data_IF_329485918409
#
_entry.id   IF_329485918409
#
_cell.length_a   1.000
_cell.length_b   1.000
_cell.length_c   1.000
_cell.angle_alpha   90.00
_cell.angle_beta   90.00
_cell.angle_gamma   90.00
#
_symmetry.space_group_name_H-M   'P 1'
#
loop_
_entity.id
_entity.type
_entity.pdbx_description
1 polymer ?
#
# COMPACT_ATOMS: atom_id res chain seq x y z
N UNK A 1 4.54 -26.25 14.72
CA UNK A 1 3.00 -26.11 15.02
C UNK A 1 1.49 -26.41 13.95
N UNK A 2 0.99 -26.94 13.98
CA UNK A 2 0.26 -26.81 13.08
C UNK A 2 -0.90 -25.70 12.93
N UNK A 3 -1.25 -24.41 12.31
CA UNK A 3 -2.12 -23.71 12.99
C UNK A 3 -3.35 -24.17 12.09
N UNK A 4 -4.67 -24.18 12.92
CA UNK A 4 -5.60 -24.26 12.73
C UNK A 4 -6.38 -23.52 11.71
N UNK A 5 -7.41 -24.24 10.70
CA UNK A 5 -7.75 -23.76 9.71
C UNK A 5 -8.97 -22.03 10.12
N UNK A 6 -8.98 -22.82 11.17
CA UNK A 6 -10.03 -21.87 12.16
C UNK A 6 -9.27 -20.63 12.57
N UNK A 7 -8.30 -20.49 12.89
CA UNK A 7 -7.47 -19.05 13.37
C UNK A 7 -7.17 -18.02 12.02
N UNK A 8 -6.87 -18.49 10.86
CA UNK A 8 -6.77 -17.79 9.51
C UNK A 8 -8.17 -16.99 9.60
N UNK A 9 -9.19 -17.95 9.93
CA UNK A 9 -10.63 -17.27 9.60
C UNK A 9 -10.81 -15.99 10.79
N UNK A 10 -10.29 -16.09 11.69
CA UNK A 10 -10.77 -15.16 13.31
C UNK A 10 -9.97 -13.69 12.72
N UNK A 11 -8.75 -13.70 12.02
CA UNK A 11 -7.89 -12.10 11.68
C UNK A 11 -8.42 -11.67 10.53
N UNK A 12 -9.60 -10.30 10.50
CA UNK A 12 -9.95 -10.15 9.40
C UNK A 12 -8.83 -8.59 9.24
N UNK A 13 -8.19 -8.54 9.94
CA UNK A 13 -6.76 -8.09 9.72
C UNK A 13 -5.46 -8.34 8.57
N UNK A 14 -5.03 -7.86 8.19
CA UNK A 14 -4.14 -7.78 7.58
C UNK A 14 -2.52 -7.71 8.39
N UNK A 15 -2.33 -8.65 9.09
CA UNK A 15 -1.11 -8.59 10.04
C UNK A 15 0.16 -8.55 8.74
N UNK A 16 1.26 -8.15 9.68
CA UNK A 16 2.72 -8.53 8.77
C UNK A 16 3.62 -9.03 9.51
N UNK A 17 4.63 -9.91 8.85
CA UNK A 17 5.72 -9.89 9.40
C UNK A 17 6.32 -9.22 10.22
N UNK A 18 7.09 -9.53 11.16
CA UNK A 18 8.08 -8.94 12.22
C UNK A 18 9.25 -9.22 11.38
N UNK A 19 10.52 -8.63 10.44
CA UNK A 19 11.10 -9.09 9.98
C UNK A 19 12.89 -8.99 10.98
N UNK A 20 13.23 -9.86 11.49
CA UNK A 20 14.39 -9.39 12.10
C UNK A 20 15.77 -8.74 11.91
N UNK A 21 15.70 -8.86 10.64
CA UNK A 21 16.95 -7.89 9.75
C UNK A 21 16.56 -6.61 9.94
N UNK A 22 15.25 -6.17 9.88
CA UNK A 22 14.55 -5.02 9.61
C UNK A 22 14.85 -4.51 11.10
N UNK A 23 14.86 -5.11 12.44
CA UNK A 23 14.62 -4.75 13.31
C UNK A 23 16.27 -4.71 13.77
N UNK A 24 17.27 -5.29 13.18
CA UNK A 24 18.44 -5.44 13.75
C UNK A 24 19.05 -4.01 12.95
N UNK A 25 18.50 -3.53 11.70
CA UNK A 25 19.23 -2.20 10.90
C UNK A 25 18.70 -1.33 11.90
N UNK A 26 17.48 -1.42 12.47
CA UNK A 26 17.28 0.38 13.19
C UNK A 26 17.40 0.09 14.55
N UNK A 27 17.44 -1.07 15.60
CA UNK A 27 18.03 -1.18 16.42
C UNK A 27 19.45 -0.38 16.84
N UNK A 28 20.15 -1.03 15.65
CA UNK A 28 21.53 -0.43 15.59
C UNK A 28 22.09 0.42 15.52
N UNK A 29 21.05 1.72 14.52
CA UNK A 29 21.03 2.67 14.23
C UNK A 29 20.63 3.83 15.35
N UNK A 30 19.27 3.56 16.26
CA UNK A 30 18.68 4.34 17.56
C UNK A 30 19.35 4.32 18.63
N UNK A 31 20.48 3.73 18.08
CA UNK A 31 21.49 3.70 20.06
C UNK A 31 22.45 5.15 19.24
N UNK A 32 22.35 5.58 18.05
CA UNK A 32 23.26 6.46 17.84
C UNK A 32 22.38 8.33 18.61
N UNK A 33 23.36 8.93 19.26
CA UNK A 33 22.45 10.67 19.56
C UNK A 33 22.35 10.91 18.65
N UNK A 34 22.25 11.40 17.60
CA UNK A 34 21.87 11.68 16.12
C UNK A 34 20.70 12.06 15.78
N UNK A 35 19.83 10.46 16.06
CA UNK A 35 18.42 10.32 15.68
C UNK A 35 17.44 11.39 16.66
N UNK A 36 17.73 12.20 17.66
CA UNK A 36 17.21 13.04 18.52
C UNK A 36 17.55 14.82 18.52
N UNK A 37 18.61 14.80 17.44
CA UNK A 37 19.35 16.06 17.25
C UNK A 37 18.32 16.72 16.27
N UNK A 38 17.88 17.77 16.30
CA UNK A 38 17.12 18.94 15.63
C UNK A 38 17.95 20.06 14.93
N UNK A 39 18.47 20.37 14.00
CA UNK A 39 18.62 21.52 13.80
C UNK A 39 17.86 22.25 13.26
N UNK A 40 17.63 23.65 13.14
CA UNK A 40 16.93 24.46 12.01
C UNK A 40 17.21 24.33 10.69
N UNK A 41 16.79 23.97 9.96
CA UNK A 41 16.79 23.65 8.34
C UNK A 41 16.83 22.61 8.07
N UNK A 42 17.71 21.53 8.90
CA UNK A 42 18.11 20.29 9.07
C UNK A 42 16.96 19.27 8.43
N UNK A 43 15.88 19.43 9.32
CA UNK A 43 14.45 18.18 9.01
C UNK A 43 14.32 18.36 6.98
N UNK A 44 14.51 20.20 7.16
CA UNK A 44 13.60 19.76 5.31
C UNK A 44 14.85 19.27 4.50
N UNK A 45 16.12 19.27 5.02
CA UNK A 45 17.60 18.88 4.15
C UNK A 45 16.76 17.55 3.76
N UNK A 46 16.90 17.02 5.16
CA UNK A 46 16.62 15.42 5.35
C UNK A 46 15.45 15.23 4.74
N UNK A 47 14.20 15.14 4.47
CA UNK A 47 12.92 14.96 3.96
C UNK A 47 13.35 15.10 2.93
N UNK A 48 13.89 16.37 1.99
CA UNK A 48 14.61 16.40 0.51
C UNK A 48 15.46 15.38 0.17
N UNK A 49 16.68 14.74 0.88
CA UNK A 49 17.13 13.92 0.74
C UNK A 49 16.63 12.59 0.25
N UNK A 50 15.63 11.71 1.81
CA UNK A 50 14.58 10.78 1.50
C UNK A 50 13.64 11.01 0.49
N UNK A 51 13.47 12.07 0.24
CA UNK A 51 12.46 11.97 -1.10
C UNK A 51 12.69 11.70 -2.51
N UNK A 52 14.55 12.11 -2.88
CA UNK A 52 15.34 11.95 -4.02
C UNK A 52 15.82 10.52 -4.18
N UNK A 53 15.70 9.92 -2.55
CA UNK A 53 16.94 8.55 -2.42
C UNK A 53 15.16 7.58 -3.00
N UNK A 54 13.72 7.71 -2.15
CA UNK A 54 12.81 7.26 -2.73
C UNK A 54 12.47 7.21 -3.97
N UNK A 55 12.41 8.39 -4.69
CA UNK A 55 12.17 8.33 -5.94
C UNK A 55 12.98 7.12 -6.95
N UNK A 56 14.29 7.20 -6.36
CA UNK A 56 15.02 6.21 -7.20
C UNK A 56 15.13 4.79 -6.94
N UNK A 57 14.54 4.73 -5.19
CA UNK A 57 13.88 3.32 -5.11
C UNK A 57 12.38 2.62 -5.69
N UNK A 58 12.23 3.44 -6.25
CA UNK A 58 10.52 3.04 -6.65
C UNK A 58 10.72 3.17 -8.41
N UNK A 59 11.37 3.62 -9.00
CA UNK A 59 11.59 4.17 -10.19
C UNK A 59 11.34 2.85 -11.39
N UNK A 60 11.66 1.72 -10.83
CA UNK A 60 11.08 0.75 -11.21
C UNK A 60 9.49 0.27 -11.72
N UNK A 61 9.21 0.58 -10.43
CA UNK A 61 7.85 0.33 -10.28
C UNK A 61 6.70 1.35 -10.49
N UNK A 62 7.15 2.79 -10.27
CA UNK A 62 6.17 4.00 -10.72
C UNK A 62 7.25 5.25 -10.60
N UNK A 63 6.66 5.91 -12.21
CA UNK A 63 7.01 7.29 -12.53
C UNK A 63 6.19 7.98 -11.79
N UNK A 64 7.24 9.40 -10.65
CA UNK A 64 6.93 10.40 -9.71
C UNK A 64 7.51 11.42 -10.33
N UNK A 65 7.65 11.51 -11.67
CA UNK A 65 8.19 12.90 -12.14
C UNK A 65 6.93 14.24 -12.32
N UNK A 66 5.51 13.36 -12.38
CA UNK A 66 4.27 14.26 -12.08
C UNK A 66 3.77 14.73 -11.05
N UNK A 67 5.19 14.37 -9.66
CA UNK A 67 4.29 14.78 -9.01
C UNK A 67 5.35 15.37 -7.99
N UNK A 68 5.39 16.40 -8.02
CA UNK A 68 6.70 17.65 -7.51
C UNK A 68 7.02 17.65 -5.97
N UNK A 69 5.80 17.27 -5.75
CA UNK A 69 5.67 17.53 -4.21
C UNK A 69 5.20 16.71 -3.23
N UNK A 70 6.43 16.57 -2.34
CA UNK A 70 6.88 15.01 -1.48
C UNK A 70 6.31 15.61 0.44
N UNK A 71 5.83 14.87 0.76
CA UNK A 71 5.48 14.86 2.30
C UNK A 71 5.56 13.67 3.07
N UNK A 72 6.10 14.00 4.15
CA UNK A 72 6.28 12.78 4.99
C UNK A 72 4.89 12.56 5.87
N UNK A 73 4.17 11.63 6.06
CA UNK A 73 3.12 10.81 6.75
C UNK A 73 3.19 10.19 7.81
N UNK A 74 2.28 9.91 8.80
CA UNK A 74 1.98 8.52 9.41
C UNK A 74 1.93 7.40 8.93
N UNK A 75 1.93 6.97 7.60
CA UNK A 75 1.77 5.68 6.86
C UNK A 75 0.22 6.24 6.81
N UNK A 76 -0.41 5.76 5.50
CA UNK A 76 -1.42 5.68 4.30
C UNK A 76 -2.55 6.20 4.94
N UNK A 77 -2.83 5.78 6.26
CA UNK A 77 -3.73 6.20 7.28
C UNK A 77 -3.41 7.42 7.50
N UNK A 78 -2.70 8.36 7.35
CA UNK A 78 -2.81 9.85 7.85
C UNK A 78 -3.02 10.24 6.56
N UNK A 79 -1.97 9.64 5.37
CA UNK A 79 -2.28 10.45 3.95
C UNK A 79 -3.54 10.17 3.78
N UNK A 80 -4.50 9.32 3.75
CA UNK A 80 -6.46 9.19 3.78
C UNK A 80 -6.53 10.54 4.60
N UNK A 81 -6.29 10.53 5.89
CA UNK A 81 -6.66 11.65 7.00
C UNK A 81 -6.54 12.75 6.20
N UNK A 82 -5.47 13.20 5.92
CA UNK A 82 -5.29 14.33 4.77
C UNK A 82 -5.86 15.10 3.96
N UNK A 83 -6.39 13.76 2.62
CA UNK A 83 -6.87 13.78 1.95
C UNK A 83 -8.46 13.95 1.95
N UNK A 84 -8.91 13.38 2.87
CA UNK A 84 -10.78 13.37 2.96
C UNK A 84 -10.73 14.69 4.02
N UNK A 85 -9.33 15.65 4.25
CA UNK A 85 -10.11 16.35 5.39
C UNK A 85 -10.22 17.45 4.38
N UNK A 86 -9.63 17.36 3.40
CA UNK A 86 -9.22 18.64 2.46
C UNK A 86 -10.27 18.03 1.00
N UNK A 87 -10.43 16.85 0.79
CA UNK A 87 -11.59 16.60 -0.46
C UNK A 87 -12.82 17.27 -0.31
N UNK A 88 -13.50 17.68 -1.18
CA UNK A 88 -15.42 18.28 -0.83
C UNK A 88 -15.64 17.82 -1.80
N UNK A 89 -15.63 17.13 -2.95
CA UNK A 89 -16.21 16.44 -3.87
C UNK A 89 -16.61 15.34 -3.30
N UNK A 90 -17.99 14.20 -4.06
CA UNK A 90 -18.16 12.96 -3.65
C UNK A 90 -16.95 12.18 -4.07
N UNK A 91 -16.67 11.29 -3.51
CA UNK A 91 -15.66 10.12 -4.00
C UNK A 91 -15.77 9.16 -4.25
N UNK A 92 -15.35 8.07 -4.75
CA UNK A 92 -15.53 6.70 -5.03
C UNK A 92 -14.41 5.71 -4.99
N UNK A 93 -14.60 4.39 -4.92
CA UNK A 93 -13.38 3.29 -4.74
C UNK A 93 -14.03 2.13 -5.27
N UNK A 94 -13.41 1.11 -5.61
CA UNK A 94 -13.38 0.29 -5.83
C UNK A 94 -14.28 -0.84 -4.62
N UNK A 95 -14.61 -2.47 -5.51
CA UNK A 95 -15.16 -2.92 -4.43
C UNK A 95 -13.81 -3.93 -3.68
N UNK A 96 -13.87 -4.13 -1.84
CA UNK A 96 -12.76 -4.44 -1.60
C UNK A 96 -11.71 -3.65 -1.21
N UNK A 97 -11.96 -2.31 -2.15
CA UNK A 97 -10.56 -1.26 -1.28
C UNK A 97 -10.20 -1.14 0.15
N UNK A 98 -9.54 -0.75 -0.04
CA UNK A 98 -9.46 0.24 1.95
C UNK A 98 -10.60 1.33 2.31
N UNK A 99 -11.61 0.45 3.56
CA UNK A 99 -12.95 0.94 3.85
C UNK A 99 -12.38 2.11 5.17
N UNK A 100 -11.39 2.56 5.35
CA UNK A 100 -10.88 3.28 6.16
C UNK A 100 -11.48 5.22 5.95
N UNK A 101 -11.03 5.52 4.72
CA UNK A 101 -12.31 6.46 4.21
C UNK A 101 -13.53 7.07 4.41
N UNK A 102 -14.16 5.65 4.56
CA UNK A 102 -15.76 6.10 4.85
C UNK A 102 -15.87 5.87 6.38
N UNK A 103 -15.09 5.76 7.01
CA UNK A 103 -15.16 5.92 8.78
C UNK A 103 -14.86 7.35 9.18
N UNK A 104 -13.74 7.64 8.10
CA UNK A 104 -13.70 9.34 8.69
C UNK A 104 -14.10 10.59 8.16
N UNK A 105 -14.59 10.37 6.90
CA UNK A 105 -15.19 11.33 5.95
C UNK A 105 -16.91 11.09 5.06
N UNK A 106 -17.44 11.30 4.06
CA UNK A 106 -18.06 11.18 3.52
C UNK A 106 -18.04 10.00 3.03
N UNK A 107 -19.38 9.31 2.79
CA UNK A 107 -18.95 7.81 2.73
C UNK A 107 -18.83 7.49 0.59
N UNK A 108 -18.09 7.13 0.43
CA UNK A 108 -17.90 6.94 -0.91
C UNK A 108 -18.91 5.88 -1.67
N UNK A 109 -18.70 6.17 -2.97
CA UNK A 109 -20.01 5.43 -4.03
C UNK A 109 -18.94 4.16 -4.15
N UNK A 110 -19.50 2.79 -4.18
CA UNK A 110 -18.66 2.02 -4.68
C UNK A 110 -18.86 1.36 -5.82
N UNK A 111 -18.34 1.63 -6.92
CA UNK A 111 -18.18 0.87 -7.69
C UNK A 111 -17.64 -0.70 -7.91
N UNK A 112 -18.81 -1.28 -8.72
CA UNK A 112 -18.41 -2.79 -8.66
C UNK A 112 -17.85 -2.99 -9.95
N UNK A 113 -16.98 -4.01 -10.10
CA UNK A 113 -16.46 -4.81 -11.30
C UNK A 113 -17.84 -5.37 -11.70
N UNK A 114 -17.81 -5.13 -13.24
CA UNK A 114 -19.26 -5.97 -13.71
C UNK A 114 -18.89 -7.36 -13.73
N UNK A 115 -19.25 -8.57 -13.44
CA UNK A 115 -18.33 -9.97 -13.49
C UNK A 115 -19.20 -10.27 -15.31
N UNK A 116 -17.95 -10.75 -15.64
CA UNK A 116 -18.09 -11.39 -17.09
C UNK A 116 -17.36 -11.02 -18.29
N UNK A 117 -17.69 -9.27 -18.49
CA UNK A 117 -17.32 -8.23 -19.12
C UNK A 117 -15.58 -8.43 -19.76
N UNK A 118 -14.94 -8.47 -18.88
CA UNK A 118 -13.19 -8.33 -18.67
C UNK A 118 -12.18 -9.22 -18.09
N UNK A 119 -12.99 -10.64 -18.50
CA UNK A 119 -11.99 -11.62 -18.18
C UNK A 119 -10.82 -11.75 -18.81
N UNK A 120 -9.52 -11.21 -19.07
CA UNK A 120 -8.37 -11.60 -19.44
C UNK A 120 -7.08 -11.13 -18.94
N UNK A 121 -7.23 -11.10 -17.28
CA UNK A 121 -5.77 -11.18 -17.18
C UNK A 121 -5.82 -12.16 -15.43
N UNK A 122 -4.98 -12.28 -15.75
CA UNK A 122 -4.89 -13.44 -14.21
C UNK A 122 -5.51 -13.33 -13.31
N UNK A 123 -6.04 -11.77 -12.66
CA UNK A 123 -6.57 -11.69 -11.59
C UNK A 123 -8.19 -11.27 -11.94
N UNK A 124 -8.63 -11.66 -13.14
CA UNK A 124 -9.99 -11.06 -13.40
C UNK A 124 -10.61 -9.72 -13.22
N UNK A 125 -9.47 -9.06 -12.99
CA UNK A 125 -9.75 -7.68 -12.64
C UNK A 125 -9.15 -6.59 -14.15
N UNK A 126 -9.59 -7.21 -15.49
CA UNK A 126 -8.89 -6.48 -16.22
C UNK A 126 -9.32 -5.18 -16.98
N UNK A 127 -10.76 -4.56 -16.14
CA UNK A 127 -11.28 -3.43 -16.44
C UNK A 127 -11.94 -3.22 -15.57
N UNK A 128 -12.06 -1.84 -14.84
CA UNK A 128 -13.00 -0.62 -13.97
C UNK A 128 -13.47 -0.51 -14.79
N UNK A 129 -15.28 -1.30 -14.45
CA UNK A 129 -16.22 -0.84 -14.92
C UNK A 129 -16.77 0.02 -15.27
N UNK A 130 -17.98 -0.34 -16.32
CA UNK A 130 -18.70 0.61 -17.30
C UNK A 130 -19.17 2.05 -15.83
N UNK A 131 -19.25 1.64 -14.38
CA UNK A 131 -19.91 2.86 -13.55
C UNK A 131 -19.32 3.38 -12.61
N UNK A 132 -17.80 4.31 -13.35
CA UNK A 132 -16.93 4.85 -12.88
C UNK A 132 -17.84 6.16 -12.95
N UNK A 133 -18.06 7.31 -12.36
CA UNK A 133 -18.62 8.82 -12.81
C UNK A 133 -17.32 9.30 -12.58
N UNK A 134 -16.97 10.40 -13.67
CA UNK A 134 -16.03 10.60 -14.63
C UNK A 134 -15.62 12.26 -13.52
N UNK A 135 -16.64 12.53 -12.99
CA UNK A 135 -16.99 13.85 -11.82
C UNK A 135 -16.00 13.42 -10.54
N UNK A 136 -16.14 12.19 -10.06
CA UNK A 136 -15.97 11.75 -8.72
C UNK A 136 -14.29 11.16 -8.56
N UNK A 137 -13.39 11.69 -7.87
CA UNK A 137 -12.29 11.57 -7.27
C UNK A 137 -12.38 9.51 -7.36
N UNK A 138 -11.62 8.68 -7.68
CA UNK A 138 -11.59 7.30 -7.66
C UNK A 138 -10.19 6.88 -7.16
N UNK A 139 -10.78 6.92 -5.70
CA UNK A 139 -9.48 5.73 -4.32
C UNK A 139 -9.35 4.60 -5.23
N UNK A 140 -7.91 4.47 -5.32
CA UNK A 140 -7.44 3.14 -5.73
C UNK A 140 -5.82 2.71 -5.47
N UNK A 141 -6.14 1.19 -4.92
CA UNK A 141 -5.31 0.82 -4.66
C UNK A 141 -4.23 -0.26 -5.35
N UNK A 142 -2.82 0.20 -5.63
CA UNK A 142 -2.08 -0.80 -6.52
C UNK A 142 -0.98 -0.96 -5.79
N UNK A 143 -0.61 -2.38 -5.81
CA UNK A 143 -1.10 -3.76 -5.54
C UNK A 143 -2.39 -3.23 -5.18
N UNK A 144 -3.67 -3.66 -5.26
CA UNK A 144 -5.19 -4.10 -4.88
C UNK A 144 -5.52 -4.27 -3.26
N UNK A 145 -5.83 -3.38 -2.28
CA UNK A 145 -6.25 -3.87 -1.07
C UNK A 145 -7.09 -5.17 -1.12
N UNK A 146 -8.18 -5.43 -2.36
CA UNK A 146 -8.82 -5.99 -2.35
C UNK A 146 -8.49 -7.93 -1.96
N UNK A 147 -7.46 -7.91 -2.81
CA UNK A 147 -6.53 -9.43 -3.26
C UNK A 147 -5.21 -9.23 -3.43
N UNK A 148 -4.12 -8.31 -3.44
CA UNK A 148 -2.90 -8.24 -3.03
C UNK A 148 -2.13 -8.44 -4.62
N UNK A 149 -3.02 -8.32 -5.76
CA UNK A 149 -2.80 -8.57 -6.99
C UNK A 149 -2.52 -6.79 -7.72
N UNK A 150 -1.28 -6.68 -8.62
CA UNK A 150 -1.30 -5.37 -9.47
C UNK A 150 -2.45 -5.99 -10.61
N UNK A 151 -3.18 -5.07 -11.12
CA UNK A 151 -4.30 -4.76 -12.27
C UNK A 151 -3.31 -3.55 -12.58
N UNK A 152 -3.84 -3.08 -13.91
CA UNK A 152 -3.77 -1.63 -14.88
C UNK A 152 -5.20 -1.23 -15.21
N UNK A 153 -5.74 -0.05 -14.23
CA UNK A 153 -6.96 0.44 -14.05
C UNK A 153 -7.46 0.82 -15.56
N UNK A 154 -6.31 1.25 -16.50
CA UNK A 154 -7.02 1.87 -17.74
C UNK A 154 -6.82 1.10 -18.71
N UNK A 155 -6.51 -0.47 -18.64
CA UNK A 155 -6.67 -1.76 -19.83
C UNK A 155 -7.44 -1.37 -20.75
N UNK A 156 -8.02 -1.13 -20.45
CA UNK A 156 -9.72 -0.79 -21.68
C UNK A 156 -9.83 0.55 -22.27
N UNK A 157 -9.78 1.63 -21.06
CA UNK A 157 -10.23 2.91 -21.63
C UNK A 157 -9.15 3.66 -20.76
N UNK A 158 -8.61 5.12 -20.84
CA UNK A 158 -8.08 5.81 -20.23
C UNK A 158 -9.73 6.48 -18.84
N UNK A 159 -9.14 6.50 -17.52
CA UNK A 159 -9.85 7.13 -16.63
C UNK A 159 -9.60 8.58 -16.51
N UNK A 160 -11.31 9.01 -16.82
CA UNK A 160 -11.12 10.63 -16.57
C UNK A 160 -11.47 11.28 -15.76
N UNK A 161 -11.69 10.97 -14.76
CA UNK A 161 -11.76 11.17 -13.28
C UNK A 161 -10.64 11.01 -12.84
N UNK A 162 -10.22 12.32 -11.63
CA UNK A 162 -9.20 12.34 -10.73
C UNK A 162 -9.49 10.67 -10.03
N UNK A 163 -7.72 10.67 -9.56
CA UNK A 163 -7.20 9.58 -9.29
C UNK A 163 -6.65 9.80 -7.92
N UNK A 164 -7.03 8.69 -6.61
CA UNK A 164 -6.32 9.06 -5.64
C UNK A 164 -5.36 7.69 -5.17
N UNK A 165 -4.13 7.49 -5.86
CA UNK A 165 -3.30 6.07 -6.12
C UNK A 165 -2.67 5.84 -4.54
N UNK A 166 -3.14 4.46 -4.38
CA UNK A 166 -2.56 4.13 -2.62
C UNK A 166 -1.56 2.63 -2.95
N UNK A 167 -0.16 3.22 -2.99
CA UNK A 167 0.69 2.41 -2.98
C UNK A 167 1.41 1.63 -2.17
N UNK A 168 0.50 1.14 -0.91
CA UNK A 168 0.87 0.43 0.35
C UNK A 168 1.45 -0.31 0.14
N UNK A 169 0.99 -1.37 -0.83
CA UNK A 169 1.77 -2.47 -0.92
C UNK A 169 2.96 -3.22 -2.11
N UNK A 170 3.43 -2.20 -2.39
CA UNK A 170 4.58 -2.14 -3.45
C UNK A 170 5.53 -2.81 -3.09
N UNK A 171 5.91 -2.23 -1.54
CA UNK A 171 7.17 -2.81 -1.14
C UNK A 171 7.27 -4.40 -0.21
N UNK A 172 5.88 -4.95 -0.68
CA UNK A 172 5.49 -6.34 -0.27
C UNK A 172 5.41 -6.89 -1.58
N UNK A 173 5.54 -6.52 -2.71
CA UNK A 173 5.47 -7.89 -3.60
C UNK A 173 6.72 -7.54 -5.14
N UNK A 174 7.32 -8.42 -6.12
CA UNK A 174 7.68 -8.02 -6.87
C UNK A 174 8.25 -6.63 -7.37
N UNK A 175 8.94 -6.71 -7.92
CA UNK A 175 8.74 -5.53 -9.42
C UNK A 175 7.84 -5.41 -10.23
N UNK A 176 6.35 -4.88 -10.01
CA UNK A 176 6.13 -4.73 -11.15
C UNK A 176 5.54 -3.18 -12.05
N UNK A 177 5.85 -2.72 -12.98
CA UNK A 177 5.64 -1.66 -13.36
C UNK A 177 4.13 -0.99 -13.44
N UNK A 178 3.68 -0.04 -12.75
CA UNK A 178 2.44 0.76 -12.44
C UNK A 178 2.57 1.80 -13.37
N UNK A 179 1.45 1.50 -14.47
CA UNK A 179 0.87 2.45 -15.53
C UNK A 179 -0.10 3.41 -14.56
N UNK A 180 0.71 4.70 -14.11
CA UNK A 180 -0.49 5.71 -13.59
C UNK A 180 -1.40 6.59 -14.33
N UNK A 181 -2.68 6.58 -13.86
CA UNK A 181 -3.40 7.35 -14.91
C UNK A 181 -2.63 8.71 -15.19
N UNK A 182 -3.41 8.70 -15.77
CA UNK A 182 -2.85 10.75 -16.16
C UNK A 182 -3.37 11.68 -15.23
N UNK A 183 -4.66 11.62 -14.87
CA UNK A 183 -5.74 12.48 -13.93
C UNK A 183 -5.04 11.94 -12.38
N UNK A 184 -3.92 11.34 -12.34
CA UNK A 184 -3.90 11.17 -10.92
C UNK A 184 -3.46 12.15 -9.67
N UNK A 185 -3.79 12.48 -9.05
CA UNK A 185 -4.11 13.97 -8.18
C UNK A 185 -2.87 13.64 -7.46
N UNK A 186 -2.69 12.41 -6.41
CA UNK A 186 -2.01 12.05 -5.35
C UNK A 186 -1.55 10.57 -5.40
N UNK A 187 -0.63 9.96 -4.66
CA UNK A 187 0.15 8.68 -4.92
C UNK A 187 0.69 8.57 -3.26
N UNK A 188 0.31 7.49 -2.46
CA UNK A 188 0.80 7.60 -1.07
C UNK A 188 1.40 5.89 -0.80
N UNK A 189 2.27 6.29 -0.07
CA UNK A 189 3.22 4.99 -0.25
C UNK A 189 3.30 4.77 1.70
N UNK A 190 3.91 3.26 2.23
CA UNK A 190 3.49 3.35 3.32
C UNK A 190 5.05 2.31 3.65
N UNK A 191 5.64 2.24 4.49
CA UNK A 191 6.63 1.14 4.95
C UNK A 191 6.43 0.03 6.08
N UNK A 192 4.70 0.17 5.96
CA UNK A 192 4.35 -0.36 7.20
C UNK A 192 4.47 -2.04 6.91
N UNK A 193 3.89 -1.75 5.92
CA UNK A 193 3.47 -3.67 5.36
C UNK A 193 4.40 -4.14 4.44
N UNK A 194 5.42 -3.63 3.39
CA UNK A 194 6.08 -4.03 3.68
C UNK A 194 7.31 -4.58 4.15
N UNK A 195 8.04 -4.15 5.41
CA UNK A 195 8.89 -4.28 6.14
C UNK A 195 8.60 -4.13 7.87
N UNK A 196 7.13 -4.93 8.01
CA UNK A 196 6.78 -5.57 9.18
C UNK A 196 6.54 -4.32 10.40
N UNK A 197 6.72 -2.58 9.97
CA UNK A 197 6.55 -1.23 10.80
C UNK A 197 5.37 -1.00 10.55
N UNK A 198 4.32 -1.83 11.31
CA UNK A 198 3.03 -1.28 11.48
C UNK A 198 2.83 -0.08 12.47
N UNK A 199 3.91 0.09 13.36
CA UNK A 199 3.52 0.46 14.59
C UNK A 199 4.47 1.76 14.57
N UNK A 200 5.30 2.05 13.36
CA UNK A 200 6.21 2.99 13.37
C UNK A 200 5.98 3.95 12.98
N UNK A 201 4.03 3.83 11.91
CA UNK A 201 3.70 4.62 11.11
C UNK A 201 4.62 5.42 10.17
N UNK A 202 5.34 5.26 9.11
CA UNK A 202 5.70 5.73 8.07
C UNK A 202 5.28 5.87 6.96
N UNK A 203 5.13 6.57 6.16
CA UNK A 203 4.77 7.08 4.71
C UNK A 203 4.85 8.13 4.19
N UNK A 204 5.07 8.15 2.96
CA UNK A 204 5.32 9.12 1.69
C UNK A 204 4.30 9.52 1.10
N UNK A 205 3.69 10.86 1.05
CA UNK A 205 2.81 11.27 0.03
C UNK A 205 3.30 11.69 -1.23
N UNK A 206 3.18 11.57 -2.55
CA UNK A 206 3.39 12.73 -3.50
C UNK A 206 2.07 13.20 -4.31
N UNK A 207 2.14 14.71 -4.56
CA UNK A 207 0.96 15.22 -4.90
C UNK A 207 1.22 16.33 -6.36
N UNK A 208 0.76 16.27 -7.35
CA UNK A 208 0.70 17.19 -8.38
C UNK A 208 0.53 18.82 -8.05
N UNK A 209 -0.01 18.84 -7.05
CA UNK A 209 -0.11 20.28 -6.95
C UNK A 209 0.19 20.51 -5.45
N UNK A 210 0.57 21.60 -4.76
CA UNK A 210 0.61 21.63 -3.10
C UNK A 210 -0.70 20.92 -2.75
N UNK A 211 -0.35 20.39 -1.43
CA UNK A 211 -1.64 19.79 -0.80
C UNK A 211 -2.25 20.69 0.58
N UNK A 212 -3.38 21.18 0.34
CA UNK A 212 -3.66 22.12 1.61
C UNK A 212 -3.16 22.29 2.80
N UNK A 213 -2.92 21.03 4.06
CA UNK A 213 -2.76 20.65 5.01
C UNK A 213 -1.16 20.00 5.37
N UNK A 214 -0.64 19.12 4.41
CA UNK A 214 0.68 18.66 3.97
C UNK A 214 1.59 19.39 3.70
N UNK A 215 1.13 20.78 3.27
CA UNK A 215 2.69 21.74 2.52
C UNK A 215 2.43 22.78 3.44
N UNK A 216 1.21 22.77 4.32
CA UNK A 216 1.98 23.54 5.73
C UNK A 216 2.25 23.26 6.74
N UNK A 217 2.34 21.73 6.79
CA UNK A 217 3.04 20.91 8.20
C UNK A 217 4.81 21.02 7.12
N UNK A 218 4.88 21.09 6.25
CA UNK A 218 6.44 21.07 5.83
C UNK A 218 7.07 22.38 5.58
N UNK A 219 6.22 23.52 5.66
CA UNK A 219 6.50 25.03 5.89
C UNK A 219 7.05 25.28 7.09
N UNK A 220 6.42 24.25 8.48
CA UNK A 220 6.68 24.61 9.65
C UNK A 220 7.65 23.53 10.58
N UNK A 221 8.00 22.43 8.96
CA UNK A 221 9.13 21.54 9.79
C UNK A 221 8.62 20.39 10.70
N UNK A 222 7.13 20.19 10.71
CA UNK A 222 6.23 19.70 11.53
C UNK A 222 5.61 18.17 11.44
N UNK A 223 6.91 17.14 11.19
CA UNK A 223 6.86 15.93 11.08
C UNK A 223 7.61 15.27 11.99
N UNK A 224 7.49 13.64 11.99
CA UNK A 224 7.93 12.94 13.16
C UNK A 224 9.86 12.63 11.97
N UNK A 225 10.51 13.25 12.61
CA UNK A 225 11.79 13.13 12.06
C UNK A 225 12.33 12.13 11.69
N UNK A 226 12.02 11.22 13.49
CA UNK A 226 12.95 9.84 13.31
C UNK A 226 12.33 8.96 12.64
N UNK A 227 10.66 9.03 11.97
CA UNK A 227 10.12 8.42 10.82
C UNK A 227 10.98 8.67 9.59
N UNK A 228 11.25 10.00 9.32
CA UNK A 228 12.45 10.06 8.10
C UNK A 228 13.32 9.38 7.64
N UNK A 229 14.39 9.81 8.91
CA UNK A 229 15.59 9.06 9.31
C UNK A 229 15.30 7.02 8.79
N UNK A 230 14.12 6.87 9.62
CA UNK A 230 13.67 5.34 9.33
C UNK A 230 13.34 4.56 8.07
N UNK A 231 12.91 5.76 7.08
CA UNK A 231 13.06 5.95 6.05
C UNK A 231 13.66 5.38 5.16
N UNK A 232 14.79 6.64 5.46
CA UNK A 232 16.52 6.44 5.00
C UNK A 232 17.04 5.43 5.23
N UNK A 233 17.39 4.83 6.36
CA UNK A 233 17.82 3.72 6.62
C UNK A 233 17.45 2.38 5.93
N UNK A 234 15.94 2.20 6.15
CA UNK A 234 14.97 0.96 4.99
C UNK A 234 15.62 0.66 3.82
N UNK A 235 15.30 2.20 3.46
CA UNK A 235 15.92 2.19 1.58
C UNK A 235 17.89 2.12 1.56
N UNK A 236 18.15 2.81 2.17
CA UNK A 236 19.76 2.11 2.53
C UNK A 236 20.00 0.55 2.44
N UNK A 237 19.18 -0.22 3.16
CA UNK A 237 19.98 -1.28 3.52
C UNK A 237 19.02 -2.28 2.96
N UNK A 238 17.68 -2.04 2.08
CA UNK A 238 16.89 -2.96 1.37
C UNK A 238 16.33 -2.53 0.30
N UNK A 239 16.26 -3.67 -0.82
CA UNK A 239 15.90 -3.14 -2.19
C UNK A 239 13.93 -3.28 -1.65
N UNK A 240 13.35 -2.61 -2.49
CA UNK A 240 12.41 -2.41 -2.62
C UNK A 240 10.98 -3.50 -2.05
N UNK A 241 11.76 -4.87 -3.43
CA UNK A 241 11.14 -6.36 -3.33
C UNK A 241 11.89 -6.83 -2.47
N UNK A 242 12.94 -6.69 -1.52
CA UNK A 242 13.42 -7.78 -0.65
C UNK A 242 12.72 -8.71 -0.01
N UNK A 243 11.60 -7.82 0.84
CA UNK A 243 11.07 -8.96 1.37
C UNK A 243 9.78 -10.23 0.79
N UNK A 244 9.52 -9.76 -0.63
CA UNK A 244 8.97 -10.49 -1.38
C UNK A 244 10.24 -11.28 -1.50
N UNK A 245 11.07 -10.84 -2.42
CA UNK A 245 12.02 -12.03 -2.65
C UNK A 245 12.54 -13.13 -1.68
N UNK A 246 12.46 -12.42 0.31
CA UNK A 246 12.51 -13.77 1.01
C UNK A 246 11.84 -14.41 1.65
N UNK A 247 10.26 -13.93 1.13
CA UNK A 247 9.27 -15.09 1.88
C UNK A 247 8.44 -15.26 0.73
N UNK A 248 8.15 -15.02 -0.60
CA UNK A 248 7.81 -16.09 -2.00
C UNK A 248 7.28 -17.48 -1.76
N UNK A 249 8.72 -18.07 -1.73
CA UNK A 249 8.89 -19.47 -1.39
C UNK A 249 8.09 -20.18 -0.19
N UNK A 250 8.24 -19.28 0.74
CA UNK A 250 7.53 -19.98 2.05
C UNK A 250 5.83 -19.72 1.34
N UNK A 251 5.62 -18.40 0.68
CA UNK A 251 4.11 -17.98 0.44
C UNK A 251 3.51 -19.25 -0.59
N UNK A 252 4.41 -19.79 -1.55
CA UNK A 252 4.32 -20.70 -2.54
C UNK A 252 4.17 -22.05 -1.45
N UNK A 253 4.87 -22.44 -0.84
CA UNK A 253 4.72 -23.24 -0.05
C UNK A 253 3.03 -23.87 0.82
N UNK A 254 3.04 -22.61 1.56
CA UNK A 254 1.63 -22.23 2.39
C UNK A 254 0.81 -22.83 1.56
N UNK A 255 0.28 -21.85 0.30
CA UNK A 255 -0.58 -21.81 -0.38
C UNK A 255 -1.09 -22.90 -1.37
N UNK A 256 0.51 -23.89 -1.54
CA UNK A 256 -0.16 -25.50 -1.59
C UNK A 256 -0.53 -26.11 -1.19
N UNK A 257 -0.15 -26.21 0.42
CA UNK A 257 -0.36 -27.13 1.61
C UNK A 257 -1.84 -26.67 1.64
N UNK A 258 -2.58 -25.35 1.91
CA UNK A 258 -3.94 -25.10 2.39
C UNK A 258 -4.55 -25.08 0.88
N UNK A 259 -4.53 -25.15 -0.52
CA UNK A 259 -5.24 -25.24 -1.74
C UNK A 259 -5.56 -23.56 -1.45
N UNK A 260 -4.66 -22.65 -1.32
CA UNK A 260 -4.88 -21.09 -1.51
C UNK A 260 -3.89 -20.71 -2.78
N UNK A 261 -5.28 -19.86 -4.08
CA UNK A 261 -3.80 -19.30 -4.85
C UNK A 261 -3.30 -17.99 -3.89
N UNK A 262 -1.76 -17.86 -4.35
CA UNK A 262 -0.98 -16.80 -4.08
C UNK A 262 -1.11 -15.52 -4.53
N UNK A 263 -1.37 -14.33 -4.04
CA UNK A 263 -1.22 -13.09 -4.40
C UNK A 263 0.12 -12.41 -4.72
N UNK A 264 0.29 -11.45 -5.64
CA UNK A 264 1.81 -10.65 -6.02
C UNK A 264 2.41 -10.64 -4.50
N UNK A 265 1.48 -10.29 -3.78
CA UNK A 265 1.71 -9.82 -2.44
C UNK A 265 2.33 -10.78 -1.58
N UNK A 266 3.22 -10.86 -1.06
CA UNK A 266 3.96 -12.37 -0.49
C UNK A 266 3.21 -12.70 1.39
N UNK A 267 2.28 -11.70 2.00
CA UNK A 267 1.45 -12.07 3.08
C UNK A 267 0.33 -11.85 2.69
N UNK A 268 -0.03 -12.28 1.75
CA UNK A 268 -1.62 -12.59 1.30
C UNK A 268 -1.98 -13.68 0.37
N UNK A 269 -3.22 -14.42 -0.26
CA UNK A 269 -3.60 -15.28 -0.70
C UNK A 269 -5.05 -15.13 -0.98
N UNK A 270 -5.44 -15.58 -2.12
CA UNK A 270 -7.09 -15.86 -2.25
C UNK A 270 -7.48 -17.23 -1.98
N UNK A 271 -8.60 -17.20 -2.30
CA UNK A 271 -9.32 -18.34 -1.98
C UNK A 271 -10.87 -18.18 -2.47
N UNK A 272 -11.63 -19.96 -3.30
CA UNK A 272 -12.74 -20.00 -3.40
C UNK A 272 -13.66 -20.79 -2.04
N UNK A 273 -12.91 -21.00 -1.15
CA UNK A 273 -12.85 -22.04 -0.18
C UNK A 273 -14.48 -21.28 0.58
N UNK A 274 -15.54 -21.75 0.14
CA UNK A 274 -16.82 -20.96 1.16
C UNK A 274 -16.90 -20.78 3.06
N UNK A 275 -15.79 -21.69 3.53
CA UNK A 275 -15.60 -21.65 4.58
C UNK A 275 -14.66 -20.03 5.05
N UNK A 276 -14.16 -19.43 4.36
CA UNK A 276 -13.13 -18.23 4.30
C UNK A 276 -14.21 -17.21 3.77
N UNK A 277 -15.02 -17.08 3.03
CA UNK A 277 -16.21 -16.42 2.57
C UNK A 277 -16.80 -15.31 3.34
N UNK A 278 -16.98 -15.61 4.49
CA UNK A 278 -17.66 -14.54 5.60
C UNK A 278 -16.98 -13.16 5.56
N UNK A 279 -15.87 -12.86 5.18
CA UNK A 279 -15.39 -11.60 5.52
C UNK A 279 -14.75 -10.63 4.36
N UNK A 280 -14.18 -11.03 3.77
CA UNK A 280 -13.84 -10.18 2.29
C UNK A 280 -14.55 -11.33 1.28
N UNK A 281 -15.36 -11.44 0.91
CA UNK A 281 -16.06 -11.75 -0.08
C UNK A 281 -15.68 -10.93 -1.48
N UNK A 282 -15.44 -11.18 -2.49
CA UNK A 282 -15.45 -10.13 -3.53
C UNK A 282 -16.90 -10.96 -4.81
N UNK A 283 -17.63 -10.03 -4.79
CA UNK A 283 -18.58 -10.37 -5.77
C UNK A 283 -18.24 -10.35 -6.91
N UNK A 284 -17.51 -9.90 -7.57
CA UNK A 284 -17.13 -10.17 -9.01
C UNK A 284 -16.29 -11.00 -9.69
N UNK A 285 -15.69 -11.96 -8.28
CA UNK A 285 -14.85 -13.03 -8.81
C UNK A 285 -14.91 -14.63 -7.73
N UNK A 286 -16.21 -14.36 -6.87
CA UNK A 286 -16.39 -14.96 -5.98
C UNK A 286 -15.21 -15.43 -4.64
N UNK A 287 -14.25 -14.64 -4.73
CA UNK A 287 -12.76 -14.76 -4.05
C UNK A 287 -12.58 -14.48 -2.55
N UNK A 288 -12.06 -15.22 -1.72
CA UNK A 288 -11.88 -14.09 -0.69
C UNK A 288 -10.02 -13.85 -0.58
N UNK A 289 -10.08 -12.41 0.30
CA UNK A 289 -8.59 -12.67 0.56
C UNK A 289 -8.53 -13.32 1.49
N UNK A 290 -6.96 -13.85 1.86
CA UNK A 290 -6.61 -14.38 3.01
C UNK A 290 -5.48 -13.80 3.48
N UNK A 291 -4.99 -13.59 5.05
CA UNK A 291 -3.72 -12.88 5.38
C UNK A 291 -3.37 -14.48 5.99
N UNK A 292 -1.97 -14.48 5.56
CA UNK A 292 -1.05 -15.52 5.91
C UNK A 292 -0.09 -15.38 6.66
N UNK A 293 0.06 -14.39 7.47
CA UNK A 293 1.36 -14.10 7.89
C UNK A 293 1.74 -14.90 8.99
N UNK A 294 0.71 -15.12 9.44
CA UNK A 294 0.55 -15.99 10.77
C UNK A 294 1.12 -17.57 10.62
N UNK A 295 1.51 -17.77 9.16
CA UNK A 295 1.93 -19.20 9.12
C UNK A 295 3.27 -19.04 8.37
N UNK A 296 4.04 -17.65 7.99
CA UNK A 296 5.38 -17.35 7.49
C UNK A 296 6.24 -17.44 8.43
N UNK A 297 6.80 -18.45 8.60
CA UNK A 297 8.25 -18.83 9.38
C UNK A 297 8.84 -17.34 9.42
N UNK A 298 9.01 -16.43 10.81
CA UNK A 298 10.10 -15.12 10.71
C UNK A 298 11.63 -15.72 10.35
N UNK A 299 11.74 -16.78 11.05
CA UNK A 299 13.42 -17.55 10.90
C UNK A 299 14.07 -18.00 9.76
N UNK A 300 12.97 -18.24 8.52
CA UNK A 300 13.45 -18.27 7.40
C UNK A 300 14.66 -19.86 7.02
N UNK A 301 13.96 -20.92 7.71
CA UNK A 301 14.44 -22.43 7.75
C UNK A 301 14.36 -23.07 6.26
#
# INVERSE_FOLDING_TARGET
>A
MTIQKSELRKNPWVDVPCHSDVMNVLMNQHASDTYYKRGSGEATSDLNNVESVHREWVKEIIDLEQFPHCYFVNGATDAIHHWVLTEKRDWQRLEGEYEYADAIGPKSTVCCDVPGQYMNDQTGRSAIGANIDPNKPLFVSIPSAADGNYFNPQAKRELECPVILDCTYVSSTKIQKINVPKNTEQVFFSFSKGFGLVGQRLGLVYTKEPHATLHRLKEFENWNYGGVKTIELIMSNFAVDEMWNMYKEQQIKICKEYDFKPSDCFFLATTRDPYYMRRRRMRWNDTARICITSLIDEEGN
#
